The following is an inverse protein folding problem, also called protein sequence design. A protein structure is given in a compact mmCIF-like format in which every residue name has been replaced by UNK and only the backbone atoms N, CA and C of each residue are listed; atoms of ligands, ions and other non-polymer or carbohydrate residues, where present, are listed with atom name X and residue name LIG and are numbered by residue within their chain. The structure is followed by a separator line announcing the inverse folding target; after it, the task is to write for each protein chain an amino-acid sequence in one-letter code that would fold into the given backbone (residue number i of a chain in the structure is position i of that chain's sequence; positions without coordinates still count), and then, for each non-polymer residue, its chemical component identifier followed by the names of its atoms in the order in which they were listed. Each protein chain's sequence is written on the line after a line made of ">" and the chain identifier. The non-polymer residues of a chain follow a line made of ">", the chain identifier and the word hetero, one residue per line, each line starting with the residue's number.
data_IF_257490567361
#
_entry.id   IF_257490567361
#
_cell.length_a   1.000
_cell.length_b   1.000
_cell.length_c   1.000
_cell.angle_alpha   90.00
_cell.angle_beta   90.00
_cell.angle_gamma   90.00
#
_symmetry.space_group_name_H-M   'P 1'
#
loop_
_entity.id
_entity.type
_entity.pdbx_description
1 polymer ?
#
# COMPACT_ATOMS: atom_id res chain seq x y z
N UNK A 1 -4.59 -5.80 -27.92
CA UNK A 1 -4.05 -6.53 -27.18
C UNK A 1 -2.80 -7.52 -27.80
N UNK A 2 -1.91 -8.24 -26.60
CA UNK A 2 -0.66 -8.91 -27.96
C UNK A 2 -0.35 -9.92 -26.96
N UNK A 3 -0.46 -11.15 -27.12
CA UNK A 3 0.51 -12.09 -26.44
C UNK A 3 1.88 -12.03 -26.21
N UNK A 4 2.28 -12.44 -25.66
CA UNK A 4 3.76 -12.76 -24.92
C UNK A 4 3.93 -14.59 -25.30
N UNK A 5 4.74 -14.95 -26.28
CA UNK A 5 4.68 -16.18 -26.30
C UNK A 5 6.39 -16.53 -26.11
N UNK A 6 6.89 -17.51 -26.24
CA UNK A 6 8.26 -18.18 -26.45
C UNK A 6 8.22 -18.93 -27.99
N UNK A 7 9.39 -19.06 -28.71
CA UNK A 7 10.05 -19.62 -29.79
C UNK A 7 10.70 -20.19 -29.27
N UNK A 8 11.51 -21.32 -29.61
CA UNK A 8 12.17 -22.12 -29.35
C UNK A 8 13.07 -22.21 -30.75
N UNK A 9 13.82 -22.61 -30.45
CA UNK A 9 14.64 -23.08 -31.62
C UNK A 9 16.09 -23.82 -31.23
N UNK A 10 16.31 -24.68 -32.38
CA UNK A 10 17.43 -25.80 -31.62
C UNK A 10 18.55 -25.88 -32.85
N UNK A 11 19.41 -26.55 -32.59
CA UNK A 11 20.43 -25.71 -33.33
C UNK A 11 22.17 -27.24 -32.58
N UNK A 12 22.78 -27.64 -33.70
CA UNK A 12 23.67 -28.95 -32.97
C UNK A 12 24.50 -27.83 -32.04
N UNK A 13 24.99 -28.82 -30.99
CA UNK A 13 25.64 -28.16 -29.58
C UNK A 13 26.61 -28.04 -29.98
N UNK A 14 27.52 -26.71 -30.25
CA UNK A 14 29.03 -26.06 -30.08
C UNK A 14 29.28 -25.22 -28.98
N UNK A 15 30.61 -25.08 -28.70
CA UNK A 15 30.77 -24.39 -27.56
C UNK A 15 30.99 -23.11 -28.13
N UNK A 16 31.17 -22.85 -29.66
CA UNK A 16 31.50 -21.60 -29.85
C UNK A 16 30.11 -21.09 -30.73
N UNK A 17 29.18 -21.82 -30.96
CA UNK A 17 27.96 -21.56 -31.65
C UNK A 17 27.78 -19.44 -31.34
N UNK A 18 26.99 -19.27 -32.39
CA UNK A 18 26.62 -17.73 -31.87
C UNK A 18 25.75 -17.73 -33.08
N UNK A 19 24.67 -16.71 -32.79
CA UNK A 19 23.35 -16.97 -33.55
C UNK A 19 22.77 -15.00 -33.88
N UNK A 20 22.32 -14.87 -34.68
CA UNK A 20 22.02 -13.86 -35.20
C UNK A 20 20.19 -13.72 -35.34
N UNK A 21 19.42 -12.49 -34.83
CA UNK A 21 18.25 -12.62 -35.24
C UNK A 21 18.25 -11.81 -36.10
N UNK A 22 17.48 -11.92 -37.35
CA UNK A 22 17.35 -10.84 -38.42
C UNK A 22 15.85 -9.97 -37.90
N UNK A 23 15.79 -9.11 -38.90
CA UNK A 23 14.52 -8.25 -37.71
C UNK A 23 12.94 -8.95 -37.83
N UNK A 24 12.46 -9.16 -37.15
CA UNK A 24 11.03 -9.82 -36.63
C UNK A 24 10.35 -9.04 -37.59
N UNK A 25 9.28 -9.52 -38.41
CA UNK A 25 8.08 -8.43 -39.12
C UNK A 25 6.76 -9.57 -38.21
N UNK A 26 6.41 -7.67 -37.73
CA UNK A 26 4.81 -7.76 -36.25
C UNK A 26 5.08 -8.49 -35.56
N UNK A 27 6.67 -8.74 -35.06
CA UNK A 27 6.94 -9.02 -33.87
C UNK A 27 7.79 -7.86 -33.13
N UNK A 28 7.73 -8.15 -31.98
CA UNK A 28 8.87 -7.39 -30.68
C UNK A 28 8.97 -8.10 -29.96
N UNK A 29 10.61 -8.13 -29.82
CA UNK A 29 11.40 -9.04 -29.07
C UNK A 29 11.44 -8.61 -27.52
N UNK A 30 10.73 -9.43 -26.41
CA UNK A 30 10.58 -8.49 -25.16
C UNK A 30 11.66 -9.62 -24.69
N UNK A 31 12.26 -10.97 -24.46
CA UNK A 31 13.33 -10.89 -23.74
C UNK A 31 14.13 -12.24 -24.95
N UNK A 32 15.60 -12.49 -24.48
CA UNK A 32 15.93 -13.08 -25.51
C UNK A 32 17.47 -13.39 -24.22
N UNK A 33 17.63 -13.43 -23.64
CA UNK A 33 18.33 -13.57 -22.66
C UNK A 33 18.75 -14.69 -21.38
N UNK A 34 17.40 -16.18 -22.08
CA UNK A 34 17.41 -17.15 -21.20
C UNK A 34 18.79 -18.10 -21.66
N UNK A 35 18.97 -18.86 -20.13
CA UNK A 35 20.07 -19.58 -20.62
C UNK A 35 19.75 -20.88 -21.40
N UNK A 36 20.74 -21.22 -22.57
CA UNK A 36 20.71 -22.10 -23.42
C UNK A 36 20.26 -23.46 -22.78
N UNK A 37 19.59 -24.52 -22.56
CA UNK A 37 19.57 -25.47 -22.73
C UNK A 37 20.32 -26.79 -23.71
N UNK A 38 21.08 -27.53 -23.02
CA UNK A 38 21.79 -28.08 -24.00
C UNK A 38 21.50 -30.20 -23.32
N UNK A 39 21.56 -30.92 -24.49
CA UNK A 39 21.33 -32.31 -24.74
C UNK A 39 22.43 -32.87 -25.16
N UNK A 40 23.03 -33.87 -25.05
CA UNK A 40 24.43 -34.63 -25.93
C UNK A 40 24.84 -33.76 -27.33
N UNK A 41 23.28 -33.68 -28.34
CA UNK A 41 23.49 -33.17 -29.43
C UNK A 41 23.11 -32.01 -30.02
N UNK A 42 22.18 -31.13 -29.26
CA UNK A 42 21.01 -29.63 -29.34
C UNK A 42 21.49 -29.11 -28.47
N UNK A 43 21.85 -27.73 -29.00
CA UNK A 43 21.34 -26.78 -27.91
C UNK A 43 19.64 -26.09 -28.54
N UNK A 44 19.16 -25.85 -27.14
CA UNK A 44 17.79 -25.18 -26.75
C UNK A 44 18.08 -23.78 -27.02
N UNK A 45 17.75 -22.85 -27.75
CA UNK A 45 17.43 -21.77 -27.22
C UNK A 45 15.86 -20.57 -27.50
N UNK A 46 15.25 -20.42 -26.50
CA UNK A 46 14.10 -19.64 -26.48
C UNK A 46 14.26 -17.92 -26.21
N UNK A 47 13.36 -17.57 -27.21
CA UNK A 47 13.13 -16.39 -27.34
C UNK A 47 11.84 -16.06 -26.86
N UNK A 48 11.25 -14.74 -26.42
CA UNK A 48 10.44 -14.52 -26.34
C UNK A 48 9.83 -13.08 -27.14
N UNK A 49 8.60 -13.64 -27.52
CA UNK A 49 8.34 -12.33 -28.36
C UNK A 49 6.86 -11.74 -28.09
N UNK A 50 6.59 -10.63 -28.66
CA UNK A 50 5.11 -9.78 -27.98
C UNK A 50 4.64 -9.84 -29.85
N UNK A 51 3.15 -10.13 -30.12
CA UNK A 51 2.61 -10.24 -31.36
C UNK A 51 2.00 -8.97 -31.47
N UNK A 52 2.26 -8.15 -32.45
CA UNK A 52 1.99 -6.71 -32.70
C UNK A 52 0.96 -6.46 -34.22
N UNK A 53 0.95 -8.03 -34.88
CA UNK A 53 0.38 -7.31 -36.02
C UNK A 53 -0.46 -9.13 -36.38
N UNK A 54 -1.53 -9.42 -36.94
CA UNK A 54 -2.19 -10.61 -37.72
C UNK A 54 -1.62 -11.58 -38.33
N UNK A 55 -1.04 -10.31 -39.04
CA UNK A 55 0.23 -11.15 -39.96
C UNK A 55 1.58 -10.82 -39.51
N UNK A 56 2.06 -11.82 -38.50
CA UNK A 56 2.91 -11.64 -37.67
C UNK A 56 4.02 -13.12 -38.40
N UNK A 57 4.91 -12.43 -38.46
CA UNK A 57 5.96 -13.74 -38.71
C UNK A 57 7.66 -13.86 -37.78
N UNK A 58 7.43 -15.13 -37.49
CA UNK A 58 9.18 -15.53 -36.77
C UNK A 58 10.11 -15.03 -37.79
N UNK A 59 11.09 -14.60 -36.93
CA UNK A 59 12.60 -14.13 -37.71
C UNK A 59 13.51 -14.90 -38.08
N UNK A 60 14.10 -14.99 -39.43
CA UNK A 60 14.89 -16.03 -39.79
C UNK A 60 15.93 -15.99 -38.61
N UNK A 61 16.58 -17.16 -38.71
CA UNK A 61 17.88 -16.99 -37.61
C UNK A 61 18.96 -17.64 -38.02
N UNK A 62 20.15 -16.69 -38.32
CA UNK A 62 21.29 -17.61 -38.58
C UNK A 62 22.11 -17.66 -37.58
N UNK A 63 22.43 -19.22 -37.43
CA UNK A 63 23.64 -19.89 -36.33
C UNK A 63 24.53 -20.07 -37.23
N UNK A 64 26.02 -19.25 -36.35
CA UNK A 64 27.58 -19.52 -36.89
C UNK A 64 27.76 -20.41 -35.61
N UNK A 65 28.67 -21.90 -36.31
CA UNK A 65 29.12 -22.99 -35.35
C UNK A 65 30.22 -23.39 -36.44
N UNK A 66 31.45 -23.96 -35.29
CA UNK A 66 32.95 -24.43 -36.33
C UNK A 66 32.51 -24.96 -37.63
N UNK A 67 31.16 -25.79 -37.60
CA UNK A 67 30.99 -26.47 -38.50
C UNK A 67 30.37 -25.92 -40.34
N UNK A 68 29.90 -24.44 -39.80
CA UNK A 68 29.56 -23.78 -41.03
C UNK A 68 28.55 -22.98 -40.28
N UNK A 69 27.61 -22.28 -41.33
CA UNK A 69 26.47 -21.25 -41.31
C UNK A 69 25.70 -21.93 -41.55
N UNK A 70 24.57 -22.20 -40.67
CA UNK A 70 23.04 -22.75 -40.47
C UNK A 70 22.09 -21.58 -41.05
N UNK A 71 20.49 -22.17 -41.81
CA UNK A 71 19.84 -20.46 -41.87
C UNK A 71 18.78 -21.67 -41.40
N UNK A 72 17.86 -20.89 -40.79
CA UNK A 72 16.46 -21.22 -40.06
C UNK A 72 15.40 -20.09 -40.83
N UNK A 73 14.74 -20.31 -41.90
CA UNK A 73 13.69 -19.45 -42.59
C UNK A 73 12.90 -19.17 -41.64
N UNK A 74 12.60 -17.43 -41.64
CA UNK A 74 11.44 -16.92 -41.35
C UNK A 74 9.82 -18.11 -41.37
N UNK A 75 9.33 -18.13 -40.83
CA UNK A 75 7.71 -18.58 -40.56
C UNK A 75 6.43 -17.55 -40.24
N UNK A 76 5.56 -17.82 -40.71
CA UNK A 76 4.25 -17.48 -40.90
C UNK A 76 3.54 -17.48 -39.30
N UNK A 77 3.10 -16.78 -38.59
CA UNK A 77 2.32 -17.14 -37.70
C UNK A 77 0.74 -16.79 -37.74
N UNK A 78 0.00 -18.28 -36.98
CA UNK A 78 -1.39 -17.65 -37.25
C UNK A 78 -1.76 -17.25 -35.97
N UNK A 79 -2.06 -15.69 -36.05
CA UNK A 79 -2.75 -14.83 -35.00
C UNK A 79 -4.53 -14.55 -35.30
N UNK A 80 -4.97 -14.82 -33.73
CA UNK A 80 -6.27 -14.48 -33.73
C UNK A 80 -6.42 -13.56 -32.80
N UNK A 81 -7.88 -12.80 -33.40
CA UNK A 81 -7.79 -11.81 -32.34
C UNK A 81 -9.52 -12.34 -31.54
N UNK A 82 -9.12 -11.79 -30.35
CA UNK A 82 -9.99 -12.16 -29.31
C UNK A 82 -11.60 -11.66 -29.22
N UNK A 83 -12.45 -11.47 -28.68
CA UNK A 83 -13.73 -11.46 -28.36
C UNK A 83 -13.84 -10.43 -27.17
N UNK A 84 -13.09 -9.92 -26.57
CA UNK A 84 -13.00 -9.74 -25.19
C UNK A 84 -14.32 -9.37 -24.19
N UNK A 85 -14.67 -9.75 -23.11
CA UNK A 85 -15.96 -9.46 -22.45
C UNK A 85 -15.91 -8.08 -21.87
N UNK A 86 -16.52 -7.01 -21.52
CA UNK A 86 -16.73 -5.73 -21.01
C UNK A 86 -15.81 -5.15 -20.02
N UNK A 87 -15.78 -6.28 -18.74
CA UNK A 87 -15.08 -6.37 -17.86
C UNK A 87 -13.63 -6.50 -18.35
N UNK A 88 -13.04 -6.80 -19.29
CA UNK A 88 -11.93 -7.19 -19.73
C UNK A 88 -10.58 -6.15 -19.59
N UNK A 89 -9.94 -6.15 -18.79
CA UNK A 89 -8.31 -5.28 -18.20
C UNK A 89 -7.49 -4.89 -19.33
N UNK A 90 -7.61 -5.70 -20.78
CA UNK A 90 -6.10 -5.39 -21.74
C UNK A 90 -5.43 -6.80 -21.61
N UNK A 91 -5.53 -7.45 -20.63
CA UNK A 91 -4.20 -8.16 -19.96
C UNK A 91 -4.13 -9.81 -20.67
N UNK A 92 -3.26 -10.09 -21.54
CA UNK A 92 -3.13 -11.94 -21.90
C UNK A 92 -1.68 -11.69 -20.75
N UNK A 93 -2.02 -12.95 -20.27
CA UNK A 93 -1.01 -13.38 -19.25
C UNK A 93 -1.06 -15.14 -18.61
N UNK A 94 -0.01 -15.84 -18.74
CA UNK A 94 -0.54 -17.04 -17.87
C UNK A 94 -0.99 -17.42 -16.88
N UNK A 95 -0.42 -16.27 -16.07
CA UNK A 95 -1.52 -15.91 -14.46
C UNK A 95 -1.58 -14.64 -14.25
N UNK A 96 -2.14 -14.23 -13.74
CA UNK A 96 -2.43 -12.72 -13.43
C UNK A 96 -3.37 -12.59 -12.03
N UNK A 97 -2.53 -12.40 -10.56
CA UNK A 97 -2.71 -11.77 -9.60
C UNK A 97 -3.09 -10.71 -8.91
N UNK A 98 -3.74 -10.37 -8.11
CA UNK A 98 -4.28 -9.34 -7.45
C UNK A 98 -3.28 -9.59 -6.10
N UNK A 99 -1.81 -8.77 -5.68
CA UNK A 99 -1.15 -9.25 -4.73
C UNK A 99 -1.21 -8.22 -3.49
N UNK A 100 -1.48 -7.07 -3.82
CA UNK A 100 -1.97 -6.25 -2.66
C UNK A 100 -3.12 -5.25 -3.64
N UNK A 101 -4.30 -4.59 -2.33
CA UNK A 101 -5.20 -3.60 -3.22
C UNK A 101 -5.17 -2.35 -2.35
N UNK A 102 -5.69 -1.36 -2.02
CA UNK A 102 -6.41 -0.47 -0.95
C UNK A 102 -7.14 0.62 -1.71
N UNK A 103 -8.08 0.77 -1.15
CA UNK A 103 -9.02 1.95 -1.74
C UNK A 103 -8.76 3.29 -0.40
N UNK A 104 -8.48 4.01 -1.07
CA UNK A 104 -8.56 6.13 -0.43
C UNK A 104 -9.73 6.55 -0.82
N UNK A 105 -10.17 7.42 0.22
CA UNK A 105 -11.18 8.35 -0.41
C UNK A 105 -10.55 9.43 -1.04
N UNK A 106 -10.87 9.79 -2.05
CA UNK A 106 -10.10 10.83 -3.15
C UNK A 106 -11.41 12.09 -3.01
N UNK A 107 -12.64 12.26 -3.13
CA UNK A 107 -13.46 12.97 -2.57
C UNK A 107 -15.33 12.38 -1.99
N UNK A 108 -15.77 13.06 -1.63
CA UNK A 108 -17.24 12.29 -1.56
C UNK A 108 -17.75 11.14 -2.60
N UNK A 109 -17.81 11.53 -3.62
CA UNK A 109 -17.95 10.88 -4.74
C UNK A 109 -17.37 9.53 -5.56
N UNK A 110 -15.75 9.89 -5.25
CA UNK A 110 -14.71 9.21 -5.76
C UNK A 110 -13.92 8.45 -4.79
N UNK A 111 -13.41 7.36 -5.14
CA UNK A 111 -12.50 6.42 -4.84
C UNK A 111 -10.76 6.18 -5.15
N UNK A 112 -9.46 6.25 -5.08
CA UNK A 112 -8.52 6.08 -5.24
C UNK A 112 -8.24 4.54 -5.01
N UNK A 113 -8.05 4.03 -5.78
CA UNK A 113 -7.65 2.59 -5.63
C UNK A 113 -5.91 2.20 -6.34
N UNK A 114 -5.18 1.66 -5.47
CA UNK A 114 -4.40 1.12 -5.59
C UNK A 114 -3.93 -0.10 -5.75
N UNK A 115 -3.42 -0.26 -6.72
CA UNK A 115 -3.27 -1.90 -6.59
C UNK A 115 -1.67 -2.23 -7.17
N UNK A 116 -1.34 -3.17 -6.43
CA UNK A 116 -0.20 -4.16 -6.88
C UNK A 116 -0.69 -5.49 -7.42
N UNK A 117 -0.49 -5.45 -8.76
CA UNK A 117 -0.79 -6.67 -9.61
C UNK A 117 0.84 -7.89 -10.22
N UNK A 118 1.00 -8.92 -9.82
CA UNK A 118 1.63 -10.09 -10.29
C UNK A 118 1.24 -10.77 -11.64
N UNK A 119 2.04 -10.93 -12.55
CA UNK A 119 1.72 -11.94 -13.88
C UNK A 119 3.12 -12.50 -14.39
N UNK A 120 2.67 -13.63 -14.64
CA UNK A 120 3.62 -14.15 -15.22
C UNK A 120 3.61 -14.52 -16.91
N UNK A 121 4.61 -14.04 -17.75
CA UNK A 121 4.53 -14.01 -19.58
C UNK A 121 3.45 -13.14 -19.90
N UNK A 122 2.56 -12.09 -18.82
CA UNK A 122 2.04 -10.85 -19.28
C UNK A 122 2.29 -9.70 -20.10
N UNK A 123 1.35 -9.20 -20.39
CA UNK A 123 1.54 -8.05 -21.40
C UNK A 123 0.94 -6.81 -20.32
N UNK A 124 1.45 -6.82 -19.00
CA UNK A 124 0.85 -5.46 -18.50
C UNK A 124 1.08 -4.21 -18.72
N UNK A 125 1.58 -4.03 -19.78
CA UNK A 125 1.57 -2.04 -20.14
C UNK A 125 0.40 -2.17 -21.08
N UNK A 126 -0.49 -3.00 -20.82
CA UNK A 126 -1.66 -3.18 -21.46
C UNK A 126 -2.92 -3.02 -20.79
N UNK A 127 -2.92 -3.46 -19.40
CA UNK A 127 -3.96 -3.21 -18.22
C UNK A 127 -4.10 -1.63 -18.02
N UNK A 128 -5.74 -2.16 -17.92
CA UNK A 128 -6.65 -0.66 -17.99
C UNK A 128 -7.84 -1.32 -17.37
N UNK A 129 -8.89 -0.37 -16.19
CA UNK A 129 -10.00 -0.99 -15.85
C UNK A 129 -10.97 0.53 -16.89
N UNK A 130 -11.82 -0.62 -17.59
CA UNK A 130 -12.76 -0.10 -18.55
C UNK A 130 -13.61 1.14 -17.69
N UNK A 131 -13.93 1.43 -16.63
CA UNK A 131 -14.35 2.37 -15.74
C UNK A 131 -13.80 3.31 -14.73
N UNK A 132 -12.31 3.03 -14.73
CA UNK A 132 -11.74 3.87 -14.19
C UNK A 132 -11.98 5.89 -14.74
N UNK A 133 -12.24 6.75 -14.12
CA UNK A 133 -12.36 7.78 -14.60
C UNK A 133 -10.71 8.55 -15.01
N UNK A 134 -9.62 8.24 -14.24
CA UNK A 134 -8.29 8.43 -14.80
C UNK A 134 -7.92 7.25 -13.62
N UNK A 135 -6.48 7.27 -14.27
CA UNK A 135 -5.74 5.78 -14.36
C UNK A 135 -4.20 6.22 -14.63
N UNK A 136 -3.38 5.14 -14.28
CA UNK A 136 -1.89 5.28 -14.58
C UNK A 136 -1.34 3.65 -13.58
N UNK A 137 -0.55 3.56 -14.58
CA UNK A 137 0.71 2.37 -13.72
C UNK A 137 2.07 3.23 -13.12
N UNK A 138 2.21 3.35 -12.14
CA UNK A 138 3.38 4.21 -11.40
C UNK A 138 4.35 2.87 -11.53
N UNK A 139 4.42 2.20 -11.48
CA UNK A 139 5.94 1.39 -11.33
C UNK A 139 5.66 -0.02 -12.56
N UNK A 140 6.47 -0.21 -13.24
CA UNK A 140 6.67 -1.46 -13.87
C UNK A 140 7.55 -2.31 -13.64
N UNK A 141 7.72 -2.97 -13.56
CA UNK A 141 8.71 -4.29 -12.61
C UNK A 141 8.76 -5.40 -13.17
N UNK A 142 9.57 -5.93 -14.32
CA UNK A 142 9.90 -6.95 -15.36
C UNK A 142 11.13 -7.61 -14.40
N UNK A 143 10.82 -8.93 -13.97
CA UNK A 143 11.70 -9.76 -13.64
C UNK A 143 11.50 -11.03 -14.68
N UNK A 144 11.62 -11.18 -15.87
CA UNK A 144 11.44 -11.91 -16.86
C UNK A 144 11.36 -13.73 -16.23
N UNK A 145 9.92 -14.45 -15.96
CA UNK A 145 9.00 -13.96 -16.75
C UNK A 145 8.17 -13.31 -16.24
N UNK A 146 8.68 -13.34 -14.64
CA UNK A 146 7.52 -12.43 -14.09
C UNK A 146 7.48 -11.17 -14.16
N UNK A 147 6.69 -10.20 -14.07
CA UNK A 147 6.24 -8.87 -14.06
C UNK A 147 4.89 -8.41 -12.75
N UNK A 148 5.61 -7.41 -12.07
CA UNK A 148 4.88 -6.56 -10.92
C UNK A 148 4.71 -5.22 -11.62
N UNK A 149 3.40 -5.32 -11.72
CA UNK A 149 2.77 -3.65 -11.69
C UNK A 149 2.46 -2.88 -10.44
N UNK A 150 2.83 -1.53 -10.05
CA UNK A 150 1.80 -0.77 -9.39
C UNK A 150 0.96 0.03 -10.28
N UNK A 151 -0.40 -0.18 -9.54
CA UNK A 151 -1.54 0.62 -10.78
C UNK A 151 -2.22 1.35 -9.96
N UNK A 152 -3.11 2.89 -10.17
CA UNK A 152 -3.44 3.66 -9.80
C UNK A 152 -4.95 4.25 -9.94
N UNK A 153 -6.38 3.90 -9.64
CA UNK A 153 -7.36 4.14 -11.11
C UNK A 153 -8.06 5.21 -9.69
N UNK A 154 -8.86 5.95 -10.39
CA UNK A 154 -10.13 6.51 -9.32
C UNK A 154 -10.76 6.30 -10.31
N UNK A 155 -11.98 6.05 -9.33
CA UNK A 155 -13.64 5.14 -9.56
C UNK A 155 -14.79 5.61 -8.84
N UNK A 156 -15.42 5.68 -8.83
CA UNK A 156 -16.88 5.71 -8.46
C UNK A 156 -17.32 5.20 -7.10
N UNK A 157 -17.29 5.97 -6.02
CA UNK A 157 -17.79 5.63 -4.52
C UNK A 157 -18.69 5.07 -4.56
N UNK A 158 -19.72 4.75 -5.25
CA UNK A 158 -20.70 4.09 -5.62
C UNK A 158 -20.17 2.47 -6.01
N UNK A 159 -19.18 1.70 -6.93
CA UNK A 159 -18.36 1.03 -6.93
C UNK A 159 -17.92 0.39 -5.21
N UNK A 160 -18.68 -0.88 -4.85
CA UNK A 160 -18.51 -1.17 -3.78
C UNK A 160 -17.70 -2.81 -4.06
N UNK A 161 -17.73 -3.00 -4.97
CA UNK A 161 -16.65 -4.19 -5.49
C UNK A 161 -16.11 -3.96 -6.85
N UNK A 162 -15.07 -4.25 -7.00
CA UNK A 162 -13.39 -4.14 -8.37
C UNK A 162 -14.07 -5.62 -8.86
N UNK A 163 -14.27 -5.27 -10.04
CA UNK A 163 -14.18 -6.26 -10.79
C UNK A 163 -13.24 -6.14 -12.34
N UNK A 164 -12.74 -7.10 -12.95
CA UNK A 164 -12.36 -7.72 -14.15
C UNK A 164 -11.94 -8.59 -14.46
N UNK A 165 -11.77 -8.83 -16.21
CA UNK A 165 -11.02 -9.88 -16.49
C UNK A 165 -9.80 -10.21 -16.95
N UNK A 166 -9.47 -11.00 -17.47
CA UNK A 166 -7.65 -11.28 -17.75
C UNK A 166 -8.18 -12.52 -19.30
N UNK A 167 -7.13 -12.43 -19.89
CA UNK A 167 -7.63 -13.68 -20.50
C UNK A 167 -6.38 -14.50 -20.20
N UNK A 168 -6.55 -15.16 -19.86
CA UNK A 168 -5.79 -16.48 -19.19
C UNK A 168 -4.90 -17.19 -20.30
N UNK A 169 -3.38 -17.46 -20.39
CA UNK A 169 -2.80 -17.92 -21.96
C UNK A 169 -2.36 -19.39 -22.28
N UNK A 170 -2.97 -19.67 -20.84
CA UNK A 170 -2.36 -21.30 -20.42
C UNK A 170 -3.67 -22.22 -20.54
N UNK A 171 -5.13 -21.57 -20.21
CA UNK A 171 -6.24 -22.19 -20.16
C UNK A 171 -6.85 -22.17 -21.50
N UNK A 172 -6.30 -21.12 -21.94
CA UNK A 172 -6.91 -19.91 -22.99
C UNK A 172 -8.44 -18.98 -22.94
N UNK A 173 -9.00 -18.80 -21.64
CA UNK A 173 -9.85 -18.80 -21.52
C UNK A 173 -10.23 -16.83 -20.31
N UNK A 174 -10.98 -16.32 -20.46
CA UNK A 174 -11.06 -14.99 -19.40
C UNK A 174 -11.41 -15.44 -18.31
N UNK A 175 -10.46 -15.46 -17.13
CA UNK A 175 -10.61 -15.90 -15.82
C UNK A 175 -10.80 -13.92 -15.35
N UNK A 176 -11.81 -14.18 -14.45
CA UNK A 176 -12.37 -13.30 -13.45
C UNK A 176 -11.72 -13.04 -12.33
N UNK A 177 -11.17 -11.67 -12.33
CA UNK A 177 -10.93 -11.26 -10.26
C UNK A 177 -11.78 -9.91 -9.73
N UNK A 178 -11.52 -10.17 -8.86
CA UNK A 178 -12.65 -9.14 -7.66
C UNK A 178 -12.28 -9.38 -6.84
N UNK A 179 -12.52 -7.99 -5.52
CA UNK A 179 -11.91 -7.74 -4.35
C UNK A 179 -13.58 -6.73 -3.79
N UNK A 180 -13.67 -6.45 -3.13
CA UNK A 180 -14.27 -5.72 -2.20
C UNK A 180 -13.85 -4.43 -1.95
N UNK A 181 -14.18 -2.98 -2.18
CA UNK A 181 -13.18 -2.02 -1.89
C UNK A 181 -13.81 -1.38 -0.29
N UNK A 182 -13.12 -1.62 0.86
CA UNK A 182 -12.95 -1.53 1.70
C UNK A 182 -12.59 0.09 1.99
N UNK A 183 -13.42 1.42 1.70
CA UNK A 183 -12.21 2.82 2.11
C UNK A 183 -11.86 2.94 3.57
N UNK A 184 -10.72 2.64 3.65
CA UNK A 184 -9.73 3.54 4.62
C UNK A 184 -10.30 4.67 4.87
N UNK A 185 -10.81 5.68 5.62
CA UNK A 185 -11.20 6.58 6.14
C UNK A 185 -9.96 7.41 6.46
N UNK A 186 -9.01 8.25 5.50
CA UNK A 186 -7.70 8.68 5.52
C UNK A 186 -8.46 10.11 5.88
N UNK A 187 -9.61 10.73 6.40
CA UNK A 187 -9.39 12.09 6.80
C UNK A 187 -8.18 12.58 7.60
N UNK A 188 -7.69 13.16 6.94
CA UNK A 188 -6.47 13.09 7.03
C UNK A 188 -5.90 14.40 8.45
N UNK A 189 -5.84 12.97 9.21
CA UNK A 189 -5.17 13.43 10.83
C UNK A 189 -3.73 13.17 10.84
N UNK A 190 -3.33 14.62 10.09
CA UNK A 190 -1.80 14.85 9.88
C UNK A 190 -1.60 15.33 11.74
N UNK A 191 -1.95 14.98 12.55
CA UNK A 191 -1.93 14.47 14.30
C UNK A 191 -1.48 13.21 15.00
N UNK A 192 -2.05 11.92 13.88
CA UNK A 192 -1.53 10.63 14.43
C UNK A 192 0.05 10.58 14.87
N UNK A 193 0.27 11.49 15.68
CA UNK A 193 2.03 10.58 16.04
C UNK A 193 2.17 11.56 17.43
N UNK A 194 1.16 12.16 18.43
CA UNK A 194 1.62 12.42 20.06
C UNK A 194 0.07 12.20 20.52
N UNK A 195 0.34 10.71 20.52
CA UNK A 195 -0.94 10.30 21.70
C UNK A 195 -0.36 10.76 22.84
N UNK A 196 -0.84 11.57 23.66
CA UNK A 196 -1.13 11.98 25.49
C UNK A 196 -0.97 9.91 25.73
N UNK A 197 -0.69 9.79 26.11
CA UNK A 197 -0.36 8.51 26.73
C UNK A 197 -0.78 9.05 27.98
N UNK A 198 -2.27 8.83 28.19
CA UNK A 198 -2.88 7.78 29.35
C UNK A 198 -2.17 6.54 29.12
N UNK A 199 -1.13 6.43 30.26
CA UNK A 199 -0.26 5.54 30.37
C UNK A 199 -1.26 4.22 30.93
N UNK A 200 -1.33 3.28 30.13
CA UNK A 200 -2.51 2.10 29.84
C UNK A 200 -2.47 1.86 31.15
N UNK A 201 -1.38 2.05 32.49
CA UNK A 201 -0.95 1.10 33.70
C UNK A 201 -0.58 2.22 34.78
N UNK A 202 -1.09 3.88 34.24
CA UNK A 202 -1.04 4.73 35.25
C UNK A 202 -1.76 4.48 36.96
N UNK A 203 -2.73 3.97 36.93
CA UNK A 203 -3.41 3.20 38.56
C UNK A 203 -2.48 2.38 38.68
N UNK A 204 -2.33 0.92 37.95
CA UNK A 204 -1.24 0.19 38.39
C UNK A 204 0.25 0.84 39.34
N UNK A 205 0.62 2.04 38.33
CA UNK A 205 2.00 2.19 39.04
C UNK A 205 1.84 3.38 40.22
N UNK A 206 0.81 3.63 39.98
CA UNK A 206 0.24 4.89 41.54
C UNK A 206 -0.15 4.01 42.73
N UNK A 207 -0.52 2.64 42.12
CA UNK A 207 -0.82 1.28 43.48
C UNK A 207 0.34 0.98 43.90
N UNK A 208 1.49 0.82 42.98
CA UNK A 208 2.55 0.18 43.51
C UNK A 208 3.57 1.10 44.25
N UNK A 209 3.54 2.20 43.34
CA UNK A 209 4.45 2.98 44.53
C UNK A 209 3.93 3.66 46.25
N UNK A 210 2.74 3.84 45.91
CA UNK A 210 1.84 3.65 47.61
C UNK A 210 2.32 2.67 48.34
N UNK A 211 2.04 1.28 47.60
CA UNK A 211 1.85 -0.06 48.72
C UNK A 211 3.40 -0.20 49.12
N UNK A 212 4.39 0.07 48.12
CA UNK A 212 6.03 -0.04 48.81
C UNK A 212 6.41 1.72 49.20
N UNK A 213 5.70 2.82 49.46
CA UNK A 213 5.49 3.97 50.15
C UNK A 213 4.83 3.10 52.09
N UNK A 214 4.03 2.83 51.39
CA UNK A 214 3.00 2.01 52.85
C UNK A 214 4.41 0.96 53.88
N UNK A 215 4.48 -0.06 52.93
CA UNK A 215 5.62 -1.00 53.64
C UNK A 215 6.58 -0.24 53.98
N UNK A 216 7.40 0.79 53.69
CA UNK A 216 8.43 1.42 53.86
C UNK A 216 7.96 2.19 55.28
N UNK A 217 7.15 2.90 55.70
CA UNK A 217 6.44 3.54 56.41
C UNK A 217 6.27 2.50 58.02
N UNK A 218 5.53 1.01 57.64
CA UNK A 218 5.13 0.62 58.79
C UNK A 218 7.11 -0.09 58.91
N UNK A 219 7.98 -0.11 58.21
CA UNK A 219 9.01 -0.46 58.44
C UNK A 219 10.03 0.07 59.25
N UNK A 220 9.85 1.54 58.96
CA UNK A 220 10.30 2.98 59.83
C UNK A 220 9.71 2.86 61.68
N UNK A 221 8.64 2.67 61.31
CA UNK A 221 7.95 2.43 62.69
C UNK A 221 8.13 1.09 63.46
N UNK A 222 8.15 -0.13 62.79
CA UNK A 222 8.88 -1.02 63.57
C UNK A 222 10.38 -1.53 63.67
N UNK A 223 11.21 -1.17 62.56
CA UNK A 223 12.79 -0.86 63.15
C UNK A 223 13.50 0.75 64.08
N UNK A 224 12.40 1.46 64.12
CA UNK A 224 12.45 2.63 64.28
C UNK A 224 13.44 3.22 63.47
N UNK A 225 13.97 3.26 62.28
CA UNK A 225 14.71 3.64 61.10
C UNK A 225 14.24 4.98 60.11
N UNK A 226 14.41 6.28 60.54
CA UNK A 226 14.38 7.41 60.35
C UNK A 226 14.09 7.55 59.01
N UNK A 227 15.68 6.67 58.09
CA UNK A 227 15.48 6.81 57.11
C UNK A 227 14.45 6.29 56.27
N UNK A 228 14.53 5.23 56.47
CA UNK A 228 12.81 4.46 56.40
C UNK A 228 11.80 5.08 55.91
N UNK A 229 11.29 5.93 56.95
CA UNK A 229 10.25 6.42 56.93
C UNK A 229 10.25 7.93 55.52
N UNK A 230 11.67 8.80 55.86
CA UNK A 230 11.61 9.69 54.40
C UNK A 230 11.69 9.21 53.46
N UNK A 231 11.38 7.99 52.92
CA UNK A 231 11.60 7.74 51.42
C UNK A 231 10.39 6.87 51.38
N UNK A 232 9.61 6.42 52.58
CA UNK A 232 8.22 5.95 52.64
C UNK A 232 7.38 7.34 51.92
N UNK A 233 7.29 8.67 53.39
CA UNK A 233 6.90 9.41 52.55
C UNK A 233 7.08 10.56 51.41
N UNK A 234 8.15 10.46 51.05
CA UNK A 234 8.37 11.03 49.74
C UNK A 234 7.65 10.17 48.32
N UNK A 235 7.62 8.38 48.53
CA UNK A 235 6.83 7.46 47.73
C UNK A 235 5.49 8.10 47.90
N UNK A 236 4.83 8.26 49.05
CA UNK A 236 2.92 8.59 49.16
C UNK A 236 3.14 10.04 48.78
N UNK A 237 4.02 10.71 48.63
CA UNK A 237 3.57 12.30 48.14
C UNK A 237 3.83 12.05 46.63
N UNK A 238 4.79 11.61 46.12
CA UNK A 238 5.10 11.43 44.84
C UNK A 238 3.61 10.86 44.21
N UNK A 239 3.04 9.89 45.16
CA UNK A 239 1.76 8.92 44.65
C UNK A 239 0.39 9.64 44.88
N UNK A 240 0.44 11.04 45.99
CA UNK A 240 -0.82 11.66 45.82
C UNK A 240 -0.62 12.82 44.03
N UNK A 241 0.56 13.25 43.88
CA UNK A 241 0.62 13.81 43.19
C UNK A 241 0.35 13.49 41.28
N UNK A 242 0.53 12.25 41.29
CA UNK A 242 0.58 11.53 40.50
C UNK A 242 -1.30 11.35 40.19
N UNK A 243 -1.46 11.56 41.44
CA UNK A 243 -3.34 11.25 41.27
C UNK A 243 -4.16 12.08 41.20
N UNK A 244 -3.45 13.53 41.08
CA UNK A 244 -4.29 14.67 39.90
C UNK A 244 -4.86 14.25 39.03
N UNK A 245 -6.41 14.36 39.07
CA UNK A 245 -7.10 14.40 37.71
C UNK A 245 -6.59 15.47 36.97
N UNK A 246 -6.57 15.56 35.64
CA UNK A 246 -6.66 16.87 33.93
C UNK A 246 -7.41 17.69 34.40
N UNK A 247 -7.08 18.55 34.04
CA UNK A 247 -8.44 20.11 34.78
C UNK A 247 -9.26 19.70 33.54
N UNK A 248 -10.85 19.83 33.69
CA UNK A 248 -11.80 20.05 32.60
C UNK A 248 -12.18 21.63 32.28
N UNK A 249 -12.34 21.58 30.91
CA UNK A 249 -12.48 23.11 30.60
C UNK A 249 -14.06 23.15 29.79
N UNK A 250 -14.89 23.60 30.15
CA UNK A 250 -16.20 23.47 29.33
C UNK A 250 -15.92 24.74 28.57
N UNK A 251 -16.58 24.01 27.38
CA UNK A 251 -17.04 24.99 25.49
C UNK A 251 -18.17 25.39 25.35
N UNK A 252 -18.54 26.24 24.91
CA UNK A 252 -19.75 27.07 24.23
C UNK A 252 -20.22 26.00 23.18
N UNK A 253 -21.65 26.13 23.31
CA UNK A 253 -22.21 25.92 21.78
C UNK A 253 -21.36 27.35 20.77
N UNK A 254 -21.81 26.33 19.79
CA UNK A 254 -21.12 26.79 18.18
C UNK A 254 -19.41 26.91 18.46
N UNK A 255 -18.90 27.17 19.31
CA UNK A 255 -17.16 27.35 19.45
C UNK A 255 -16.36 26.38 18.51
N UNK A 256 -15.60 27.29 17.97
CA UNK A 256 -14.46 26.56 16.44
C UNK A 256 -13.28 25.99 17.36
N UNK A 257 -13.56 24.88 16.78
CA UNK A 257 -12.34 24.02 17.61
C UNK A 257 -11.21 24.05 16.40
N UNK A 258 -9.94 24.49 16.48
CA UNK A 258 -9.23 24.74 15.53
C UNK A 258 -8.01 23.46 15.39
N UNK A 259 -6.67 23.64 14.56
CA UNK A 259 -5.88 22.53 14.16
C UNK A 259 -4.73 22.99 14.84
N UNK A 260 -4.71 24.07 15.21
CA UNK A 260 -3.33 25.00 15.49
C UNK A 260 -4.00 26.37 16.15
N UNK A 261 -2.79 26.71 17.27
CA UNK A 261 -3.43 28.07 18.20
C UNK A 261 -3.00 29.33 17.43
N UNK A 262 -3.33 29.25 16.13
CA UNK A 262 -2.98 30.58 15.72
C UNK A 262 -4.36 31.10 15.21
N UNK A 263 -4.60 32.71 14.44
CA UNK A 263 -5.50 33.20 14.02
C UNK A 263 -6.08 33.25 12.75
N UNK A 264 -5.46 32.27 11.74
CA UNK A 264 -4.93 31.68 10.44
C UNK A 264 -5.88 30.18 10.76
N UNK A 265 -5.80 29.74 11.30
CA UNK A 265 -5.59 28.31 11.57
C UNK A 265 -7.06 27.98 10.94
N UNK A 266 -7.33 26.13 10.35
CA UNK A 266 -8.28 25.86 9.48
C UNK A 266 -8.87 25.33 10.80
N UNK A 267 -10.47 25.81 10.72
CA UNK A 267 -11.42 25.03 12.01
C UNK A 267 -11.84 23.23 11.18
N UNK A 268 -10.74 22.78 12.77
CA UNK A 268 -11.17 21.61 12.77
C UNK A 268 -12.66 20.98 12.69
N UNK A 269 -13.42 21.63 13.17
CA UNK A 269 -14.73 21.06 14.02
C UNK A 269 -15.33 22.54 14.55
N UNK A 270 -17.06 22.42 14.32
CA UNK A 270 -17.65 22.91 15.36
C UNK A 270 -18.37 22.20 16.16
N UNK A 271 -18.32 23.24 17.52
CA UNK A 271 -18.93 22.13 18.58
C UNK A 271 -20.43 22.66 18.69
N UNK A 272 -21.27 21.43 18.35
CA UNK A 272 -22.91 21.71 18.31
C UNK A 272 -23.49 21.43 19.64
N UNK A 273 -23.10 21.53 20.39
CA UNK A 273 -23.48 21.34 22.06
C UNK A 273 -22.69 22.26 23.37
N UNK A 274 -22.80 22.13 24.42
CA UNK A 274 -22.35 22.45 25.29
C UNK A 274 -21.53 21.25 25.80
N UNK A 275 -19.85 21.54 25.92
CA UNK A 275 -19.57 20.38 26.46
C UNK A 275 -17.93 20.34 27.27
N UNK A 276 -17.86 19.37 28.22
CA UNK A 276 -16.52 19.73 28.70
C UNK A 276 -16.05 18.49 28.15
N UNK A 277 -14.59 19.10 28.02
CA UNK A 277 -13.42 18.13 27.62
C UNK A 277 -12.06 19.08 28.82
N UNK A 278 -10.92 17.51 28.63
CA UNK A 278 -10.07 17.67 29.31
C UNK A 278 -9.04 18.76 28.86
N UNK A 279 -8.29 19.29 29.41
CA UNK A 279 -7.29 20.53 29.31
C UNK A 279 -5.80 19.94 29.39
N UNK A 280 -5.08 20.13 28.15
CA UNK A 280 -3.89 19.46 28.12
C UNK A 280 -3.27 20.44 28.17
N UNK A 281 -3.63 21.64 27.47
CA UNK A 281 -2.19 22.63 27.91
C UNK A 281 -2.73 23.85 27.50
N UNK A 282 -2.41 25.67 27.16
CA UNK A 282 -2.70 26.78 27.40
C UNK A 282 -1.92 27.52 26.70
N UNK A 283 -2.03 28.27 25.60
CA UNK A 283 -0.80 28.71 24.67
C UNK A 283 -1.55 29.77 23.45
N UNK A 284 -1.10 31.12 24.01
CA UNK A 284 -1.26 32.52 23.23
C UNK A 284 -2.68 33.16 22.87
N UNK A 285 -3.90 32.43 24.34
CA UNK A 285 -5.01 32.14 24.60
C UNK A 285 -6.13 31.50 24.12
N UNK A 286 -5.23 30.26 23.76
CA UNK A 286 -5.58 29.31 22.92
C UNK A 286 -5.97 27.70 24.09
N UNK A 287 -6.43 27.61 24.45
CA UNK A 287 -6.49 26.10 25.23
C UNK A 287 -6.34 24.93 24.29
N UNK A 288 -5.60 23.78 24.43
CA UNK A 288 -5.73 22.41 24.16
C UNK A 288 -6.24 21.75 24.55
N UNK A 289 -7.66 21.09 24.09
CA UNK A 289 -8.48 20.38 24.51
C UNK A 289 -8.17 18.29 24.17
N UNK A 290 -8.45 17.50 24.81
CA UNK A 290 -8.86 15.92 24.46
C UNK A 290 -10.21 16.13 24.27
N UNK A 291 -10.07 15.76 22.87
CA UNK A 291 -11.56 15.28 21.79
C UNK A 291 -12.32 13.87 21.99
N UNK A 292 -13.21 13.30 21.41
CA UNK A 292 -13.38 11.74 21.34
C UNK A 292 -12.44 11.49 20.49
N UNK A 293 -11.99 10.01 20.99
CA UNK A 293 -11.08 9.22 19.49
C UNK A 293 -9.67 9.50 19.68
N UNK A 294 -9.10 10.02 20.92
CA UNK A 294 -7.92 10.84 21.30
C UNK A 294 -7.40 11.58 20.16
N UNK A 295 -8.34 12.37 19.32
CA UNK A 295 -7.89 13.60 19.06
C UNK A 295 -7.79 14.70 19.76
N UNK A 296 -7.02 15.31 19.35
CA UNK A 296 -6.92 17.16 19.67
C UNK A 296 -7.33 18.40 18.92
N UNK A 297 -7.43 19.34 19.56
CA UNK A 297 -7.70 20.43 19.23
C UNK A 297 -7.57 21.97 19.81
N UNK A 298 -7.83 22.77 19.49
CA UNK A 298 -7.20 23.98 20.24
C UNK A 298 -8.71 24.97 20.11
N UNK A 299 -9.22 25.66 21.33
CA UNK A 299 -10.06 26.51 21.33
C UNK A 299 -9.58 27.62 22.44
N UNK A 300 -10.61 28.77 21.55
CA UNK A 300 -9.84 30.20 22.30
C UNK A 300 -10.27 30.50 23.46
N UNK A 301 -9.65 31.39 24.47
CA UNK A 301 -10.09 31.55 25.36
C UNK A 301 -11.59 32.49 25.72
N UNK A 302 -12.46 32.68 24.91
CA UNK A 302 -13.18 33.41 24.73
C UNK A 302 -14.18 32.06 24.47
N UNK A 303 -14.19 31.25 23.69
CA UNK A 303 -15.07 30.23 23.60
C UNK A 303 -15.56 29.15 24.95
N UNK A 304 -14.95 29.73 26.01
CA UNK A 304 -14.53 28.82 26.99
C UNK A 304 -16.23 29.26 28.11
N UNK A 305 -16.77 28.30 28.36
CA UNK A 305 -18.20 28.93 29.35
C UNK A 305 -17.49 30.00 30.27
N UNK A 306 -17.78 30.98 30.90
CA UNK A 306 -17.58 31.87 32.27
C UNK A 306 -18.51 30.97 33.14
N UNK A 307 -17.77 30.92 33.88
CA UNK A 307 -18.43 30.48 35.57
C UNK A 307 -19.31 31.40 35.57
#
# INVERSE_FOLDING_TARGET
>A
MHQIFGATFRYLSDSRATYTIKAPKGLKIVYDKTPARRDDLYTYKTIYFKALHPKASLPSIVVTTRHGTFHIPSRPLTVTTLKPPKDFCGVLAKDLKILKHQAIQYNKELNLIVMRLGMELGNGEDFHLPYAQKEQIKEYNLTFPSLKILYYAIIPSSITKLKFSYFDTDTREFKRLFFDIRVKDESVSTQSDIKPTEDRHKTLKIVLIASLGGVLVLLAIWKRSWLSGLFGVGLIALAIYLSIPLKKVCVKKGSKIYILPTKKSTIFRINHQRRSYIKLNEVNGYIKIKLSQDRIGWVKNEDICQN
#
